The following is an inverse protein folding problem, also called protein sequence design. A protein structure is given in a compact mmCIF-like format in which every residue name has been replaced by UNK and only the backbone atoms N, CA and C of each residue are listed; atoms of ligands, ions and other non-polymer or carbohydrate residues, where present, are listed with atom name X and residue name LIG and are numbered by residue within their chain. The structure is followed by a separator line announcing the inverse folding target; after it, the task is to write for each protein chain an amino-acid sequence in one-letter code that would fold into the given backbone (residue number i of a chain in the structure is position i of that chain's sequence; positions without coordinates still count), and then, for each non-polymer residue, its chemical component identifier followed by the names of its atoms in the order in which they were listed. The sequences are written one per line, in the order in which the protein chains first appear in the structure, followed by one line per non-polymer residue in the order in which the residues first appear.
data_IF_791357606667
#
_entry.id   IF_791357606667
#
_cell.length_a   1.000
_cell.length_b   1.000
_cell.length_c   1.000
_cell.angle_alpha   90.00
_cell.angle_beta   90.00
_cell.angle_gamma   90.00
#
_symmetry.space_group_name_H-M   'P 1'
#
loop_
_entity.id
_entity.type
_entity.pdbx_description
1 polymer ?
#
# COMPACT_ATOMS: atom_id res chain seq x y z
N UNK A 1 -19.81 -34.24 7.29
CA UNK A 1 -19.01 -33.23 6.44
C UNK A 1 -17.79 -33.09 6.74
N UNK A 2 -16.92 -33.60 6.10
CA UNK A 2 -15.56 -32.64 6.26
C UNK A 2 -15.59 -31.54 5.95
N UNK A 3 -15.74 -30.49 6.32
CA UNK A 3 -15.39 -29.57 5.41
C UNK A 3 -13.77 -29.24 4.66
N UNK A 4 -14.00 -29.31 3.56
CA UNK A 4 -12.61 -28.54 3.15
C UNK A 4 -12.37 -27.63 3.09
N UNK A 5 -10.66 -27.65 3.65
CA UNK A 5 -10.02 -27.03 4.44
C UNK A 5 -9.85 -25.51 3.06
N UNK A 6 -10.14 -24.13 3.23
CA UNK A 6 -10.34 -23.46 2.45
C UNK A 6 -9.15 -22.86 2.07
N UNK A 7 -8.05 -23.13 2.72
CA UNK A 7 -6.53 -23.02 1.98
C UNK A 7 -6.33 -23.99 0.53
N UNK A 8 -6.67 -24.89 1.18
CA UNK A 8 -6.60 -26.25 -0.03
C UNK A 8 -7.62 -25.79 -1.44
N UNK A 9 -8.47 -25.49 -1.03
CA UNK A 9 -9.55 -24.87 -2.33
C UNK A 9 -9.16 -23.86 -2.50
N UNK A 10 -8.18 -22.80 -2.18
CA UNK A 10 -7.82 -21.72 -2.66
C UNK A 10 -6.80 -21.91 -3.33
N UNK A 11 -5.72 -22.89 -2.95
CA UNK A 11 -4.48 -23.18 -3.63
C UNK A 11 -4.90 -23.90 -5.65
N UNK A 12 -5.60 -25.02 -4.93
CA UNK A 12 -6.35 -25.74 -6.14
C UNK A 12 -6.92 -24.59 -7.22
N UNK A 13 -8.16 -23.48 -6.75
CA UNK A 13 -7.88 -22.54 -7.35
C UNK A 13 -7.21 -21.90 -8.09
N UNK A 14 -5.89 -21.45 -7.46
CA UNK A 14 -5.05 -20.74 -8.37
C UNK A 14 -4.34 -21.86 -9.31
N UNK A 15 -4.23 -23.22 -8.89
CA UNK A 15 -3.60 -23.78 -9.44
C UNK A 15 -4.27 -23.78 -11.26
N UNK A 16 -5.64 -23.96 -10.93
CA UNK A 16 -6.32 -23.93 -11.76
C UNK A 16 -6.36 -22.59 -13.03
N UNK A 17 -6.36 -21.69 -12.61
CA UNK A 17 -6.02 -20.15 -12.66
C UNK A 17 -4.84 -20.06 -13.72
N UNK A 18 -3.95 -20.38 -13.38
CA UNK A 18 -2.23 -20.63 -13.97
C UNK A 18 -2.36 -21.87 -14.95
N UNK A 19 -3.03 -22.60 -14.89
CA UNK A 19 -3.54 -24.34 -15.75
C UNK A 19 -3.90 -23.69 -17.29
N UNK A 20 -5.35 -22.42 -16.68
CA UNK A 20 -5.90 -21.87 -18.00
C UNK A 20 -5.43 -20.65 -18.43
N UNK A 21 -4.50 -20.48 -18.12
CA UNK A 21 -3.76 -19.40 -18.80
C UNK A 21 -4.42 -18.12 -18.77
N UNK A 22 -5.30 -17.83 -17.50
CA UNK A 22 -5.99 -16.54 -17.91
C UNK A 22 -5.16 -15.30 -17.82
N UNK A 23 -4.17 -15.30 -17.00
CA UNK A 23 -3.41 -14.17 -16.78
C UNK A 23 -3.25 -13.81 -18.25
N UNK A 24 -3.09 -14.66 -18.93
CA UNK A 24 -2.47 -14.12 -20.23
C UNK A 24 -3.15 -13.59 -20.98
N UNK A 25 -5.00 -13.85 -20.97
CA UNK A 25 -5.64 -13.27 -21.84
C UNK A 25 -6.51 -12.20 -21.58
N UNK A 26 -6.41 -11.80 -20.47
CA UNK A 26 -6.74 -10.47 -19.58
C UNK A 26 -5.36 -10.12 -18.88
N UNK A 27 -5.43 -8.45 -18.73
CA UNK A 27 -4.16 -7.64 -18.22
C UNK A 27 -4.91 -7.41 -16.62
N UNK A 28 -4.84 -8.76 -15.96
CA UNK A 28 -5.82 -8.78 -15.01
C UNK A 28 -4.66 -7.89 -13.74
N UNK A 29 -3.53 -7.80 -13.99
CA UNK A 29 -2.57 -6.94 -12.98
C UNK A 29 -3.21 -5.61 -12.80
N UNK A 30 -3.32 -4.96 -14.01
CA UNK A 30 -3.40 -3.45 -14.69
C UNK A 30 -4.95 -3.01 -13.80
N UNK A 31 -5.73 -4.26 -14.67
CA UNK A 31 -7.04 -3.99 -13.67
C UNK A 31 -7.38 -4.14 -12.48
N UNK A 32 -6.87 -4.72 -11.24
CA UNK A 32 -6.63 -4.86 -10.36
C UNK A 32 -5.66 -4.07 -9.33
N UNK A 33 -4.98 -3.48 -10.34
CA UNK A 33 -3.92 -2.55 -9.47
C UNK A 33 -5.07 -0.91 -9.95
N UNK A 34 -5.64 -0.82 -11.01
CA UNK A 34 -6.88 0.55 -11.13
C UNK A 34 -7.64 0.38 -10.07
N UNK A 35 -8.30 -0.67 -9.64
CA UNK A 35 -8.93 -1.14 -8.72
C UNK A 35 -8.37 -1.03 -7.32
N UNK A 36 -7.37 -1.40 -7.20
CA UNK A 36 -7.16 -1.31 -5.62
C UNK A 36 -6.52 0.05 -5.09
N UNK A 37 -6.15 1.11 -6.32
CA UNK A 37 -5.72 2.47 -6.57
C UNK A 37 -7.01 3.27 -6.08
N UNK A 38 -7.76 3.23 -6.75
CA UNK A 38 -9.41 3.54 -6.50
C UNK A 38 -9.70 3.66 -5.47
N UNK A 39 -9.97 2.54 -4.76
CA UNK A 39 -10.37 1.57 -3.75
C UNK A 39 -10.12 2.39 -2.44
N UNK A 40 -8.38 2.13 -2.62
CA UNK A 40 -7.36 2.65 -1.38
C UNK A 40 -7.45 4.41 -1.08
N UNK A 41 -7.89 4.91 -2.39
CA UNK A 41 -7.86 6.77 -2.29
C UNK A 41 -9.16 7.11 -1.89
N UNK A 42 -10.42 6.14 -1.86
CA UNK A 42 -11.46 6.23 -1.85
C UNK A 42 -11.80 6.15 0.06
N UNK A 43 -11.05 5.51 0.24
CA UNK A 43 -10.79 5.69 1.88
C UNK A 43 -10.80 6.75 2.59
N UNK A 44 -9.73 7.43 1.88
CA UNK A 44 -8.88 9.12 2.09
C UNK A 44 -9.81 10.29 1.59
N UNK A 45 -11.28 9.91 0.80
CA UNK A 45 -11.95 10.93 0.80
C UNK A 45 -11.78 10.93 -1.00
N UNK A 46 -11.25 10.56 -1.63
CA UNK A 46 -11.54 10.58 -3.23
C UNK A 46 -12.68 9.90 -3.98
N UNK A 47 -13.16 10.87 -4.67
CA UNK A 47 -14.25 10.33 -5.22
C UNK A 47 -14.37 9.43 -6.93
N UNK A 48 -12.68 9.62 -7.32
CA UNK A 48 -12.52 9.05 -8.60
C UNK A 48 -13.27 7.38 -8.47
N UNK A 49 -13.75 7.08 -10.02
CA UNK A 49 -14.17 6.24 -10.28
C UNK A 49 -12.97 5.14 -10.78
N UNK A 50 -12.87 3.99 -10.91
CA UNK A 50 -11.85 3.32 -11.79
C UNK A 50 -11.89 3.60 -13.43
N UNK A 51 -13.57 3.97 -13.75
CA UNK A 51 -13.23 4.79 -14.98
C UNK A 51 -12.27 6.11 -15.19
N UNK A 52 -12.17 6.94 -14.08
CA UNK A 52 -11.62 8.01 -13.90
C UNK A 52 -10.54 7.19 -14.06
N UNK A 53 -9.94 6.61 -12.90
CA UNK A 53 -8.52 6.19 -12.87
C UNK A 53 -7.87 5.49 -13.93
N UNK A 54 -8.49 4.51 -14.71
CA UNK A 54 -8.05 4.06 -15.78
C UNK A 54 -7.76 5.09 -17.05
N UNK A 55 -8.97 6.54 -17.36
CA UNK A 55 -8.52 7.27 -18.26
C UNK A 55 -7.14 8.06 -17.86
N UNK A 56 -7.51 8.29 -16.48
CA UNK A 56 -5.65 9.14 -15.91
C UNK A 56 -4.71 8.12 -16.08
N UNK A 57 -4.71 7.13 -15.83
CA UNK A 57 -3.44 6.40 -16.25
C UNK A 57 -3.18 5.91 -17.77
N UNK A 58 -4.07 5.35 -18.72
CA UNK A 58 -3.93 5.15 -19.98
C UNK A 58 -4.04 6.72 -20.97
N UNK A 59 -4.54 7.52 -20.76
CA UNK A 59 -5.11 8.63 -21.51
C UNK A 59 -4.28 9.69 -20.90
N UNK A 60 -3.97 9.92 -19.91
CA UNK A 60 -3.72 11.04 -19.19
C UNK A 60 -4.49 12.27 -19.00
N UNK A 61 -5.91 11.53 -18.91
CA UNK A 61 -7.18 12.75 -18.73
C UNK A 61 -7.03 12.83 -17.14
N UNK A 62 -7.80 13.69 -16.62
CA UNK A 62 -8.35 14.43 -15.37
C UNK A 62 -9.87 14.15 -16.00
N UNK A 63 -10.49 13.50 -14.66
CA UNK A 63 -12.08 14.02 -14.56
C UNK A 63 -12.26 14.95 -14.30
N UNK A 64 -13.36 15.81 -15.24
CA UNK A 64 -13.98 16.96 -15.04
C UNK A 64 -14.69 17.42 -13.69
N UNK A 65 -14.43 18.08 -12.63
CA UNK A 65 -15.27 18.76 -11.66
C UNK A 65 -14.93 17.78 -10.61
N UNK A 66 -13.96 17.33 -10.87
CA UNK A 66 -13.37 16.35 -9.60
C UNK A 66 -11.77 17.00 -9.22
N UNK A 67 -11.57 17.29 -7.92
CA UNK A 67 -10.07 18.18 -7.22
C UNK A 67 -9.07 17.68 -7.71
N UNK A 68 -8.19 18.20 -8.25
CA UNK A 68 -6.99 17.81 -8.47
C UNK A 68 -6.03 16.76 -7.81
N UNK A 69 -6.22 16.90 -6.52
CA UNK A 69 -5.59 16.46 -5.16
C UNK A 69 -6.42 14.68 -5.07
N UNK A 70 -7.39 14.43 -5.64
CA UNK A 70 -7.67 13.41 -6.17
C UNK A 70 -7.01 12.35 -7.05
N UNK A 71 -6.59 12.68 -8.21
CA UNK A 71 -5.46 12.62 -9.42
C UNK A 71 -4.37 12.12 -8.13
N UNK A 72 -3.55 12.75 -7.97
CA UNK A 72 -2.25 13.49 -7.15
C UNK A 72 -2.27 11.95 -6.37
N UNK A 73 -2.99 12.23 -5.86
CA UNK A 73 -3.53 10.39 -4.41
C UNK A 73 -3.17 9.38 -5.52
N UNK A 74 -4.16 9.09 -6.40
CA UNK A 74 -3.75 8.13 -7.58
C UNK A 74 -2.54 7.99 -8.02
N UNK A 75 -1.74 9.04 -8.70
CA UNK A 75 -0.63 9.01 -9.13
C UNK A 75 0.54 8.60 -8.17
N UNK A 76 0.74 9.08 -6.90
CA UNK A 76 1.30 8.99 -6.01
C UNK A 76 1.40 7.34 -5.45
N UNK A 77 0.00 6.89 -5.30
CA UNK A 77 -0.05 5.40 -4.66
C UNK A 77 0.51 4.47 -6.06
N UNK A 78 -0.07 4.65 -7.12
CA UNK A 78 0.59 4.11 -8.34
C UNK A 78 2.17 3.98 -8.50
N UNK A 79 2.76 5.04 -7.86
CA UNK A 79 4.54 5.11 -8.34
C UNK A 79 5.28 4.33 -7.08
N UNK A 80 4.20 3.95 -5.52
CA UNK A 80 4.31 3.33 -4.39
C UNK A 80 4.32 2.29 -4.81
N UNK A 81 3.06 1.64 -5.34
CA UNK A 81 2.87 0.11 -5.79
C UNK A 81 4.02 -0.54 -6.47
N UNK A 82 4.25 0.32 -7.84
CA UNK A 82 5.90 -0.05 -8.92
C UNK A 82 6.64 0.06 -7.72
N UNK A 83 7.05 0.91 -7.53
CA UNK A 83 7.80 0.90 -6.34
C UNK A 83 8.26 -0.28 -5.39
N UNK A 84 6.98 -0.51 -4.78
CA UNK A 84 7.13 -1.49 -3.60
C UNK A 84 7.24 -3.17 -4.46
N UNK A 85 7.01 -3.14 -5.68
CA UNK A 85 6.98 -4.78 -6.97
C UNK A 85 8.08 -4.57 -7.23
N UNK A 86 9.07 -3.60 -7.92
CA UNK A 86 10.58 -3.14 -8.19
C UNK A 86 10.69 -3.87 -7.15
N UNK A 87 11.16 -3.31 -5.72
CA UNK A 87 11.60 -4.05 -4.67
C UNK A 87 11.71 -5.76 -4.28
N UNK A 88 10.26 -5.79 -4.66
CA UNK A 88 10.00 -7.41 -4.09
C UNK A 88 10.57 -8.34 -5.11
N UNK A 89 10.93 -7.72 -6.22
CA UNK A 89 11.30 -8.65 -7.34
C UNK A 89 12.88 -8.92 -7.26
N UNK A 90 13.59 -7.33 -6.15
CA UNK A 90 14.86 -7.55 -6.15
C UNK A 90 15.12 -8.29 -4.70
N UNK A 91 14.08 -9.23 -4.13
CA UNK A 91 14.19 -9.64 -2.86
C UNK A 91 14.58 -8.52 -1.59
N UNK A 92 14.90 -6.84 -1.82
CA UNK A 92 14.83 -6.28 -0.99
C UNK A 92 14.39 -6.68 0.36
N UNK A 93 15.45 -6.22 1.24
CA UNK A 93 15.40 -6.01 2.87
C UNK A 93 13.88 -5.15 3.13
N UNK A 94 13.15 -5.57 4.00
CA UNK A 94 11.96 -4.60 4.62
C UNK A 94 12.87 -3.98 5.78
N UNK A 95 13.33 -2.67 5.59
CA UNK A 95 13.43 -1.85 7.08
C UNK A 95 13.18 -0.99 7.27
N UNK A 96 13.20 0.54 7.99
CA UNK A 96 12.55 1.51 8.34
C UNK A 96 12.83 2.23 7.46
N UNK A 97 14.32 2.20 6.23
CA UNK A 97 14.55 3.31 5.41
C UNK A 97 13.42 3.06 4.46
N UNK A 98 13.42 1.81 4.07
CA UNK A 98 12.65 1.19 2.48
C UNK A 98 10.96 1.09 3.04
N UNK A 99 10.36 1.25 4.51
CA UNK A 99 9.02 2.22 4.51
C UNK A 99 8.85 3.53 4.23
N UNK A 100 9.90 3.92 4.83
CA UNK A 100 10.14 5.54 4.33
C UNK A 100 10.02 5.86 3.15
N UNK A 101 11.19 5.03 2.33
CA UNK A 101 11.18 5.43 1.31
C UNK A 101 9.43 5.08 0.49
N UNK A 102 8.93 4.31 0.46
CA UNK A 102 7.63 3.87 0.21
C UNK A 102 6.60 4.74 0.55
N UNK A 103 6.69 5.71 1.78
CA UNK A 103 5.90 6.56 2.27
C UNK A 103 6.18 7.88 1.52
N UNK A 104 7.62 7.89 0.78
CA UNK A 104 8.10 9.60 0.49
C UNK A 104 7.47 9.10 -0.71
N UNK A 105 7.18 7.70 -2.22
CA UNK A 105 6.42 7.42 -2.99
C UNK A 105 5.04 8.08 -2.87
N UNK A 106 3.98 7.41 -1.90
CA UNK A 106 3.06 7.52 -1.68
C UNK A 106 2.63 9.44 -1.53
N UNK A 107 3.08 9.97 -0.45
CA UNK A 107 2.86 11.37 -0.55
C UNK A 107 4.30 12.15 -1.28
N UNK A 108 4.59 12.21 -2.06
CA UNK A 108 5.60 12.47 -3.17
C UNK A 108 4.48 13.71 -3.28
N UNK A 109 3.25 14.27 -3.76
CA UNK A 109 2.78 15.18 -4.47
C UNK A 109 1.73 15.72 -3.43
N UNK A 110 1.46 15.01 -2.23
CA UNK A 110 0.29 15.32 -1.24
C UNK A 110 0.57 15.53 -0.08
N UNK A 111 1.87 15.33 0.17
CA UNK A 111 2.95 15.41 1.67
C UNK A 111 2.92 17.26 1.45
N UNK A 112 3.39 17.33 3.26
CA UNK A 112 3.77 18.62 3.41
C UNK A 112 4.68 18.69 4.49
N UNK A 113 5.28 19.92 4.41
CA UNK A 113 6.41 20.25 5.60
C UNK A 113 5.28 20.37 7.03
N UNK A 114 5.56 19.51 7.98
CA UNK A 114 5.15 20.61 9.42
C UNK A 114 5.92 20.65 10.10
N UNK A 115 5.86 21.80 10.83
CA UNK A 115 6.08 23.23 11.89
C UNK A 115 5.36 22.70 13.06
N UNK A 116 5.89 21.96 14.24
CA UNK A 116 5.65 21.58 15.65
C UNK A 116 6.08 21.30 16.78
N UNK A 117 5.89 21.84 17.42
CA UNK A 117 6.70 21.79 18.72
C UNK A 117 7.67 20.60 19.04
N UNK A 118 7.72 19.57 18.58
CA UNK A 118 8.85 18.49 18.18
C UNK A 118 9.75 19.24 17.72
N UNK A 119 9.72 19.56 16.43
CA UNK A 119 10.61 20.16 15.41
C UNK A 119 9.83 20.43 14.17
N UNK A 120 10.88 20.06 12.50
CA UNK A 120 9.70 20.17 11.57
C UNK A 120 10.09 18.62 10.86
N UNK A 121 9.41 18.50 10.58
CA UNK A 121 9.15 16.80 9.32
C UNK A 121 8.33 16.90 7.96
N UNK A 122 9.21 16.49 7.20
CA UNK A 122 8.39 16.35 5.87
C UNK A 122 7.45 14.90 5.29
N UNK A 123 6.78 15.35 5.29
CA UNK A 123 5.67 13.89 4.78
C UNK A 123 6.04 13.40 3.30
N UNK A 124 6.13 14.07 2.64
CA UNK A 124 6.97 13.95 1.24
C UNK A 124 8.32 13.22 1.12
N UNK A 125 8.79 13.35 2.21
CA UNK A 125 10.22 12.45 2.54
C UNK A 125 10.16 11.44 2.67
N UNK A 126 9.00 11.19 3.38
CA UNK A 126 9.03 9.46 4.33
C UNK A 126 8.92 9.92 6.03
N UNK A 127 9.53 11.16 6.01
CA UNK A 127 10.36 11.31 7.79
C UNK A 127 8.95 10.85 8.29
N UNK A 128 9.27 10.28 9.51
CA UNK A 128 8.69 10.47 10.94
C UNK A 128 8.00 11.74 11.25
N UNK A 129 6.51 11.67 11.89
CA UNK A 129 6.08 12.43 12.50
C UNK A 129 6.86 12.99 13.94
N UNK A 130 6.53 13.86 14.02
CA UNK A 130 7.42 14.71 15.37
C UNK A 130 6.14 15.55 16.17
N UNK A 131 4.91 14.98 16.35
CA UNK A 131 3.41 15.02 16.59
C UNK A 131 2.60 14.19 17.10
N UNK A 132 1.58 14.02 18.14
CA UNK A 132 1.06 12.89 18.51
C UNK A 132 -0.16 13.38 17.20
N UNK A 133 -0.98 12.37 16.93
CA UNK A 133 -1.58 12.11 15.87
C UNK A 133 -2.99 11.50 16.52
N UNK A 134 -4.57 11.75 16.07
CA UNK A 134 -6.01 10.90 16.63
C UNK A 134 -6.35 10.29 15.23
N UNK A 135 -6.77 9.77 15.34
CA UNK A 135 -8.01 8.82 14.27
C UNK A 135 -9.24 9.80 14.17
N UNK A 136 -9.24 10.92 13.34
CA UNK A 136 -10.55 11.73 13.34
C UNK A 136 -10.62 12.29 14.81
N UNK A 137 -11.53 13.41 14.71
CA UNK A 137 -12.01 14.22 15.89
C UNK A 137 -12.74 12.97 16.89
N UNK A 138 -12.19 12.97 18.32
CA UNK A 138 -12.87 12.16 19.32
C UNK A 138 -12.33 10.87 19.02
N UNK A 139 -11.21 10.34 18.30
CA UNK A 139 -11.25 8.99 18.07
C UNK A 139 -9.83 8.60 18.99
N UNK A 140 -9.37 7.18 18.76
CA UNK A 140 -8.36 6.89 19.49
C UNK A 140 -7.06 7.32 19.47
N UNK A 141 -6.19 7.92 20.13
CA UNK A 141 -4.50 8.70 19.88
C UNK A 141 -3.79 7.24 19.76
N UNK A 142 -3.12 7.98 18.71
CA UNK A 142 -1.96 6.60 18.10
C UNK A 142 -0.93 7.28 18.89
N UNK A 143 -0.10 5.84 18.33
CA UNK A 143 1.29 5.87 19.64
C UNK A 143 2.19 7.22 19.51
N UNK A 144 2.59 7.56 20.95
CA UNK A 144 3.25 8.88 20.56
C UNK A 144 4.22 8.57 20.34
N UNK A 145 4.78 9.88 19.28
CA UNK A 145 5.38 9.67 17.97
C UNK A 145 7.49 9.27 18.46
N UNK A 146 7.62 10.15 20.05
CA UNK A 146 8.98 9.43 19.72
C UNK A 146 9.43 7.93 20.12
N UNK A 147 8.21 6.86 20.42
CA UNK A 147 8.19 5.60 20.16
C UNK A 147 8.42 5.27 18.56
N UNK A 148 7.48 6.07 17.58
CA UNK A 148 7.21 4.94 16.63
C UNK A 148 8.89 4.55 15.75
N UNK A 149 9.69 5.63 15.76
CA UNK A 149 10.69 5.12 14.80
C UNK A 149 11.03 3.51 15.69
N UNK A 150 11.38 3.51 17.06
CA UNK A 150 12.24 1.97 17.30
C UNK A 150 10.81 1.31 17.11
N UNK A 151 9.63 0.89 17.22
CA UNK A 151 8.78 0.14 17.07
C UNK A 151 8.58 -0.24 15.78
N UNK A 152 8.74 0.87 14.67
CA UNK A 152 9.01 0.47 13.07
C UNK A 152 10.01 -0.54 13.05
N UNK A 153 11.37 -0.39 13.42
CA UNK A 153 12.53 -1.16 13.54
C UNK A 153 12.02 -2.85 14.37
N UNK A 154 10.99 -2.48 15.30
CA UNK A 154 10.98 -3.88 16.05
C UNK A 154 9.80 -4.69 14.39
N UNK A 155 9.05 -3.70 14.27
CA UNK A 155 8.23 -4.18 13.32
C UNK A 155 8.75 -5.05 11.84
N UNK A 156 9.94 -4.09 11.62
CA UNK A 156 10.91 -4.44 10.56
C UNK A 156 11.37 -5.88 10.77
N UNK A 157 11.74 -6.09 11.66
CA UNK A 157 12.42 -7.46 12.54
C UNK A 157 11.65 -8.53 12.54
N UNK A 158 10.66 -8.48 12.97
CA UNK A 158 9.38 -9.18 13.17
C UNK A 158 9.68 -10.45 11.78
N UNK A 159 9.17 -8.75 10.52
CA UNK A 159 8.81 -9.56 9.05
C UNK A 159 9.52 -10.16 8.61
N UNK A 160 10.52 -9.53 9.00
CA UNK A 160 11.92 -10.59 8.57
C UNK A 160 12.53 -11.77 8.89
N UNK A 161 12.50 -11.93 10.22
CA UNK A 161 12.22 -13.43 10.86
C UNK A 161 11.22 -14.06 10.54
N UNK A 162 9.65 -13.38 10.00
CA UNK A 162 8.75 -14.66 10.01
C UNK A 162 9.02 -15.11 8.12
N UNK A 163 9.20 -14.05 7.35
CA UNK A 163 9.73 -14.10 5.96
C UNK A 163 10.80 -15.23 5.82
N UNK A 164 11.95 -15.28 6.42
CA UNK A 164 12.34 -16.24 6.30
C UNK A 164 12.49 -17.79 6.26
N UNK A 165 11.18 -18.18 7.26
CA UNK A 165 10.57 -19.18 7.47
C UNK A 165 9.18 -19.54 7.05
N UNK A 166 8.45 -18.97 6.21
CA UNK A 166 7.97 -19.37 5.42
C UNK A 166 7.49 -20.20 4.22
N UNK A 167 7.05 -21.30 4.74
CA UNK A 167 7.20 -22.10 3.47
C UNK A 167 5.94 -22.60 2.70
N UNK A 168 4.80 -21.98 3.27
CA UNK A 168 3.35 -22.18 2.75
C UNK A 168 3.14 -21.28 2.03
N UNK A 169 2.08 -21.00 1.34
CA UNK A 169 0.82 -20.28 1.01
C UNK A 169 0.07 -19.33 1.54
N UNK A 170 -0.16 -20.34 2.94
CA UNK A 170 -0.52 -20.08 3.77
C UNK A 170 -0.13 -18.86 4.92
N UNK A 171 1.23 -19.16 5.19
CA UNK A 171 1.89 -18.88 6.25
C UNK A 171 2.32 -16.96 5.29
N UNK A 172 2.30 -17.02 4.34
CA UNK A 172 2.39 -15.33 3.06
C UNK A 172 1.70 -15.10 3.32
N UNK A 173 0.60 -15.04 3.12
CA UNK A 173 -1.14 -14.78 3.21
C UNK A 173 -1.30 -14.39 4.87
N UNK A 174 -1.63 -15.35 5.98
CA UNK A 174 -1.27 -15.08 6.82
C UNK A 174 0.05 -13.60 7.90
N UNK A 175 0.57 -13.79 7.07
CA UNK A 175 1.95 -12.68 7.16
C UNK A 175 1.43 -10.87 6.52
N UNK A 176 0.74 -11.00 5.97
CA UNK A 176 0.29 -9.87 5.38
C UNK A 176 -1.08 -9.07 5.74
N UNK A 177 -1.55 -9.83 6.67
CA UNK A 177 -2.64 -9.27 7.56
C UNK A 177 -1.95 -8.86 8.91
#
# INVERSE_FOLDING_TARGET
LMGTDIWQEIEVLNQEFVRLGISQSVDYEKYYLYSLITHSTAIEGSTLTELDTQLLFDEGVTAKGKPLVYHLMNEDLKKAYELAKEESAQNTEITPVFLQKLNAALMRTTGSVYNVMGGSFDSSKGEFRLCGVTAGVGGCSYMSYPKVPAKVEELCSILREKQKNMETFRERYELSF
#
